data_IF_036018170671
#
_entry.id   IF_036018170671
#
_cell.length_a   1.000
_cell.length_b   1.000
_cell.length_c   1.000
_cell.angle_alpha   90.00
_cell.angle_beta   90.00
_cell.angle_gamma   90.00
#
_symmetry.space_group_name_H-M   'P 1'
#
loop_
_entity.id
_entity.type
_entity.pdbx_description
1 polymer ?
#
# COMPACT_ATOMS: atom_id res chain seq x y z
N UNK A 1 -2.20 -9.27 1.56
CA UNK A 1 -2.54 -8.00 1.31
C UNK A 1 -2.10 -6.83 2.37
N UNK A 2 -1.22 -6.02 1.90
CA UNK A 2 -0.56 -5.46 2.95
C UNK A 2 -2.11 -4.03 3.19
N UNK A 3 -1.76 -3.88 4.91
CA UNK A 3 -2.51 -2.95 5.46
C UNK A 3 -1.51 -1.43 5.10
N UNK A 4 -2.64 -0.63 5.23
CA UNK A 4 -2.10 0.83 4.68
C UNK A 4 -1.02 1.51 5.78
N UNK A 5 -1.35 0.74 6.81
CA UNK A 5 -0.26 1.08 8.27
C UNK A 5 1.29 0.38 7.94
N UNK A 6 1.28 -0.73 7.34
CA UNK A 6 2.66 -1.52 7.13
C UNK A 6 3.60 -0.82 5.83
N UNK A 7 2.78 -0.54 5.14
CA UNK A 7 2.61 0.61 3.66
C UNK A 7 3.34 1.88 3.80
N UNK A 8 2.76 2.63 5.09
CA UNK A 8 3.10 3.87 4.99
C UNK A 8 4.52 3.59 6.31
N UNK A 9 4.53 2.60 7.10
CA UNK A 9 5.44 2.61 7.63
C UNK A 9 6.93 1.86 7.41
N UNK A 10 6.55 1.29 6.15
CA UNK A 10 8.10 1.21 5.16
C UNK A 10 8.22 2.03 4.38
N UNK A 11 7.65 2.99 3.86
CA UNK A 11 8.25 4.24 3.32
C UNK A 11 8.68 5.21 4.40
N UNK A 12 8.21 5.30 5.63
CA UNK A 12 8.18 5.63 6.25
C UNK A 12 10.42 5.59 7.02
N UNK A 13 10.55 4.22 6.77
CA UNK A 13 12.10 3.92 7.17
C UNK A 13 12.59 3.97 6.45
N UNK A 14 11.77 4.17 4.53
CA UNK A 14 12.86 4.28 3.40
C UNK A 14 13.16 5.84 3.22
N UNK A 15 12.34 7.04 3.76
CA UNK A 15 12.59 7.71 4.05
C UNK A 15 14.22 8.29 4.97
N UNK A 16 13.99 8.03 6.44
CA UNK A 16 14.78 7.87 7.18
C UNK A 16 16.30 7.32 6.50
N UNK A 17 17.74 7.96 7.00
CA UNK A 17 18.85 7.32 6.68
C UNK A 17 19.00 5.80 6.64
N UNK A 18 18.10 4.81 6.95
CA UNK A 18 17.77 3.51 7.18
C UNK A 18 18.23 2.59 5.81
N UNK A 19 19.13 1.89 5.95
CA UNK A 19 19.55 1.23 4.59
C UNK A 19 18.34 0.20 4.15
N UNK A 20 18.48 -0.28 2.45
CA UNK A 20 17.33 -1.02 2.38
C UNK A 20 17.41 -2.20 2.99
N UNK A 21 18.80 -3.04 3.35
CA UNK A 21 18.57 -3.67 4.29
C UNK A 21 18.05 -3.79 6.03
N UNK A 22 17.98 -2.42 6.63
CA UNK A 22 17.75 -2.47 7.49
C UNK A 22 16.46 -2.28 7.90
N UNK A 23 15.41 -1.78 6.69
CA UNK A 23 13.98 -2.00 6.27
C UNK A 23 13.62 -3.16 6.23
N UNK A 24 14.01 -4.08 5.49
CA UNK A 24 14.07 -5.17 5.32
C UNK A 24 13.95 -6.05 7.09
N UNK A 25 14.93 -6.01 7.65
CA UNK A 25 14.99 -6.55 9.09
C UNK A 25 13.99 -6.00 10.19
N UNK A 26 13.82 -4.55 10.07
CA UNK A 26 12.52 -4.18 10.74
C UNK A 26 11.21 -4.68 10.66
N UNK A 27 11.08 -4.64 9.26
CA UNK A 27 9.77 -5.25 8.38
C UNK A 27 9.50 -7.15 9.24
N UNK A 28 10.82 -7.71 9.24
CA UNK A 28 10.50 -9.17 9.85
C UNK A 28 10.44 -8.83 11.13
N UNK A 29 11.17 -8.53 11.97
CA UNK A 29 10.97 -8.24 13.28
C UNK A 29 10.21 -7.67 13.77
N UNK A 30 8.98 -6.75 13.05
CA UNK A 30 7.60 -6.10 13.14
C UNK A 30 6.53 -6.64 13.35
N UNK A 31 6.89 -7.37 11.51
CA UNK A 31 5.34 -8.15 11.02
C UNK A 31 5.97 -9.68 11.56
N UNK A 32 6.17 -9.99 11.06
CA UNK A 32 6.86 -11.06 11.40
C UNK A 32 6.99 -11.88 9.73
N UNK A 33 6.62 -11.17 8.70
CA UNK A 33 6.41 -11.65 7.57
C UNK A 33 7.91 -11.55 6.43
N UNK A 34 7.68 -12.17 5.38
CA UNK A 34 9.02 -11.43 4.11
C UNK A 34 8.56 -10.43 3.82
N UNK A 35 9.79 -9.50 3.72
CA UNK A 35 9.54 -8.43 2.65
C UNK A 35 8.65 -8.36 1.60
N UNK A 36 8.02 -6.86 1.12
CA UNK A 36 7.66 -7.08 -0.09
C UNK A 36 8.69 -6.67 -1.23
N UNK A 37 8.46 -7.04 -2.26
CA UNK A 37 9.04 -7.50 -3.15
C UNK A 37 10.00 -6.13 -3.63
N UNK A 38 10.76 -5.71 -4.35
CA UNK A 38 11.80 -4.51 -4.60
C UNK A 38 10.67 -3.99 -5.74
N UNK A 39 9.81 -3.98 -6.59
CA UNK A 39 9.14 -3.53 -7.40
C UNK A 39 7.92 -3.08 -6.22
N UNK A 40 7.59 -3.49 -5.50
CA UNK A 40 6.16 -3.27 -4.33
C UNK A 40 6.84 -2.15 -3.39
N UNK A 41 7.94 -1.81 -3.22
CA UNK A 41 8.27 -1.21 -2.08
C UNK A 41 8.52 0.35 -3.41
N UNK A 42 9.05 0.43 -4.23
CA UNK A 42 9.10 1.39 -4.89
C UNK A 42 8.08 2.34 -5.17
N UNK A 43 6.97 1.32 -5.72
CA UNK A 43 5.73 1.99 -6.01
C UNK A 43 5.18 2.42 -4.99
N UNK A 44 5.26 2.09 -3.86
CA UNK A 44 5.19 2.69 -2.40
C UNK A 44 5.09 4.00 -2.44
N UNK A 45 6.36 3.79 -2.29
CA UNK A 45 7.30 5.51 -1.99
C UNK A 45 7.13 5.86 -3.11
N UNK A 46 7.00 5.74 -4.54
CA UNK A 46 6.75 6.91 -5.68
C UNK A 46 5.21 7.36 -5.56
N UNK A 47 4.26 6.57 -4.94
CA UNK A 47 2.82 6.74 -4.51
C UNK A 47 3.08 7.75 -4.11
N UNK A 48 3.55 7.43 -2.64
CA UNK A 48 3.71 8.70 -1.52
C UNK A 48 4.25 10.23 -2.05
N UNK A 49 5.76 10.03 -2.36
CA UNK A 49 6.29 11.32 -3.40
C UNK A 49 5.26 11.83 -4.13
N UNK A 50 4.57 11.52 -5.06
CA UNK A 50 3.56 11.79 -6.18
C UNK A 50 2.53 12.53 -5.28
N UNK A 51 1.79 11.69 -4.67
CA UNK A 51 0.48 11.77 -4.48
C UNK A 51 0.53 12.18 -2.29
N UNK A 52 1.28 12.20 -2.18
CA UNK A 52 1.41 11.79 0.05
C UNK A 52 0.61 10.70 0.07
N UNK A 53 0.52 9.95 -0.77
CA UNK A 53 -0.45 8.81 0.15
C UNK A 53 0.43 7.02 -0.56
N UNK A 54 0.12 6.60 -0.07
CA UNK A 54 0.46 4.61 0.40
C UNK A 54 -0.87 4.07 -0.42
N UNK A 55 -2.23 4.78 -0.08
CA UNK A 55 -3.32 3.79 -0.75
C UNK A 55 -3.31 3.68 -2.17
N UNK A 56 -4.11 2.69 -2.34
CA UNK A 56 -4.71 2.38 -3.98
C UNK A 56 -5.17 3.21 -4.14
N UNK A 57 -5.17 4.22 -5.28
CA UNK A 57 -6.52 4.48 -6.00
C UNK A 57 -7.37 3.83 -6.35
N UNK A 58 -8.49 4.20 -5.99
CA UNK A 58 -9.65 3.39 -6.32
C UNK A 58 -9.49 3.43 -7.76
N UNK A 59 -9.26 2.22 -8.29
CA UNK A 59 -9.40 2.79 -10.27
C UNK A 59 -10.77 3.08 -9.84
N UNK A 60 -11.71 3.82 -11.37
CA UNK A 60 -12.87 3.80 -11.74
C UNK A 60 -13.75 2.39 -12.26
N UNK A 61 -13.49 1.57 -10.93
CA UNK A 61 -14.01 0.17 -11.44
C UNK A 61 -15.44 0.34 -11.43
N UNK A 62 -15.90 -0.48 -12.46
CA UNK A 62 -17.46 -0.87 -13.24
C UNK A 62 -18.31 -0.50 -12.21
N UNK A 63 -19.32 0.43 -12.24
CA UNK A 63 -20.21 -0.05 -11.17
C UNK A 63 -20.92 -1.03 -10.75
N UNK A 64 -20.77 -1.91 -9.48
CA UNK A 64 -21.53 -2.66 -9.30
C UNK A 64 -22.84 -2.51 -9.10
N UNK A 65 -23.72 -2.79 -10.30
CA UNK A 65 -25.23 -2.31 -10.37
C UNK A 65 -26.31 -3.92 -9.73
N UNK A 66 -26.19 -3.88 -8.47
CA UNK A 66 -26.72 -4.89 -7.89
C UNK A 66 -28.34 -4.78 -8.73
N UNK A 67 -29.05 -5.41 -9.24
CA UNK A 67 -30.28 -5.55 -10.12
C UNK A 67 -31.58 -5.58 -9.44
N UNK A 68 -31.14 -5.18 -7.67
CA UNK A 68 -32.40 -5.04 -6.87
C UNK A 68 -33.00 -4.20 -6.66
N UNK A 69 -34.22 -3.26 -7.29
CA UNK A 69 -34.85 -2.75 -7.09
C UNK A 69 -35.46 -1.55 -8.63
N UNK A 70 -35.60 -2.22 -10.12
CA UNK A 70 -35.95 -1.35 -10.77
C UNK A 70 -37.45 -1.58 -11.33
N UNK A 71 -38.51 -1.69 -10.48
CA UNK A 71 -39.57 -1.88 -10.02
C UNK A 71 -40.49 -1.09 -9.21
N UNK A 72 -40.74 -0.04 -9.47
CA UNK A 72 -41.74 1.05 -8.45
C UNK A 72 -41.22 2.12 -8.91
N UNK A 73 -42.44 2.55 -10.01
CA UNK A 73 -42.08 3.80 -10.58
C UNK A 73 -42.44 3.99 -11.97
#
# INVERSE_FOLDING_TARGET
MWTPQEKAQCVAWLIEPKSNTQVQQNFRTQYGWERPSRPTYRNWYTSFIETGSVLHKQGTGRPYVSVVNAALG
#
